data_IF_533024824962
#
_entry.id   IF_533024824962
#
_cell.length_a   1.000
_cell.length_b   1.000
_cell.length_c   1.000
_cell.angle_alpha   90.00
_cell.angle_beta   90.00
_cell.angle_gamma   90.00
#
_symmetry.space_group_name_H-M   'P 1'
#
loop_
_entity.id
_entity.type
_entity.pdbx_description
1 polymer ?
#
# COMPACT_ATOMS: atom_id res chain seq x y z
N UNK A 1 7.45 7.35 -0.60
CA UNK A 1 7.87 7.61 -1.56
C UNK A 1 7.42 6.69 -2.80
N UNK A 2 7.29 6.90 -3.63
CA UNK A 2 6.79 6.26 -4.93
C UNK A 2 7.47 5.07 -5.48
N UNK A 3 7.10 3.64 -6.07
CA UNK A 3 7.81 3.02 -6.70
C UNK A 3 8.85 2.92 -8.18
N UNK A 4 8.67 4.34 -8.02
CA UNK A 4 9.95 4.49 -9.57
C UNK A 4 10.92 4.65 -9.05
N UNK A 5 11.86 4.70 -10.36
CA UNK A 5 13.53 4.67 -9.78
C UNK A 5 14.00 6.09 -8.88
N UNK A 6 13.39 6.82 -9.81
CA UNK A 6 13.76 8.28 -8.71
C UNK A 6 13.11 7.90 -7.01
N UNK A 7 12.43 7.08 -6.49
CA UNK A 7 11.67 6.92 -5.37
C UNK A 7 12.55 5.54 -4.57
N UNK A 8 13.31 5.05 -5.40
CA UNK A 8 13.63 3.49 -4.99
C UNK A 8 15.52 3.46 -4.88
N UNK A 9 15.38 3.90 -6.02
CA UNK A 9 17.29 4.15 -6.15
C UNK A 9 18.07 5.47 -5.20
N UNK A 10 18.54 5.13 -4.32
CA UNK A 10 19.49 5.48 -3.21
C UNK A 10 21.40 5.81 -3.97
N UNK A 11 22.40 7.02 -3.44
CA UNK A 11 23.30 6.50 -3.45
C UNK A 11 24.04 5.95 -2.49
N UNK A 12 24.73 4.92 -2.75
CA UNK A 12 26.25 3.83 -1.71
C UNK A 12 27.09 4.24 -2.45
N UNK A 13 27.90 4.08 -1.12
CA UNK A 13 29.45 4.49 -1.04
C UNK A 13 29.92 3.36 -0.16
N UNK A 14 30.71 2.54 -1.04
CA UNK A 14 31.25 1.55 0.30
C UNK A 14 32.72 2.02 0.59
N UNK A 15 33.35 1.84 1.54
CA UNK A 15 34.90 2.44 1.96
C UNK A 15 35.33 0.96 2.52
N UNK A 16 36.45 -0.04 1.58
CA UNK A 16 37.31 -0.67 2.39
C UNK A 16 38.52 -0.25 2.69
N UNK A 17 38.65 -0.86 4.49
CA UNK A 17 40.07 -0.45 4.30
C UNK A 17 41.16 -1.43 3.88
N UNK A 18 42.30 -1.09 3.85
CA UNK A 18 43.50 -1.88 3.06
C UNK A 18 43.22 -3.39 3.67
N UNK A 19 43.58 -3.19 5.01
CA UNK A 19 43.04 -4.39 5.69
C UNK A 19 42.19 -5.55 5.56
N UNK A 20 40.87 -5.08 4.75
CA UNK A 20 39.72 -5.91 4.78
C UNK A 20 39.41 -6.33 2.95
N UNK A 21 40.40 -5.73 1.97
CA UNK A 21 40.19 -5.88 0.81
C UNK A 21 40.09 -7.34 0.70
N UNK A 22 40.69 -8.57 1.35
CA UNK A 22 40.46 -9.88 1.06
C UNK A 22 39.01 -10.13 1.00
N UNK A 23 38.26 -9.55 1.98
CA UNK A 23 36.96 -9.77 2.05
C UNK A 23 35.87 -9.61 1.02
N UNK A 24 36.30 -8.26 0.09
CA UNK A 24 35.46 -7.98 -0.89
C UNK A 24 36.07 -8.47 -2.24
N UNK A 25 36.72 -9.41 -2.55
CA UNK A 25 36.80 -10.26 -3.93
C UNK A 25 35.93 -9.80 -4.79
N UNK A 26 34.64 -9.98 -4.83
CA UNK A 26 33.71 -9.56 -5.58
C UNK A 26 33.44 -7.82 -6.28
N UNK A 27 34.55 -7.36 -5.32
CA UNK A 27 33.95 -5.61 -5.42
C UNK A 27 35.38 -4.99 -5.76
N UNK A 28 35.52 -5.35 -7.18
CA UNK A 28 37.11 -4.45 -7.95
C UNK A 28 36.63 -3.57 -8.54
N UNK A 29 36.97 -2.62 -8.52
CA UNK A 29 36.77 -0.94 -9.25
C UNK A 29 36.79 -0.10 -8.41
N UNK A 30 36.04 1.30 -9.25
CA UNK A 30 35.50 2.69 -8.37
C UNK A 30 33.57 2.52 -8.63
N UNK A 31 33.22 1.28 -9.71
CA UNK A 31 31.97 1.53 -9.35
C UNK A 31 31.45 -0.13 -9.71
N UNK A 32 30.40 -0.68 -9.22
CA UNK A 32 29.73 -2.01 -8.95
C UNK A 32 28.29 -1.63 -9.55
N UNK A 33 28.17 -2.77 -10.90
CA UNK A 33 26.97 -2.70 -11.19
C UNK A 33 25.84 -3.21 -10.15
N UNK A 34 25.94 -4.11 -9.54
CA UNK A 34 25.47 -5.28 -8.59
C UNK A 34 24.08 -4.74 -8.40
N UNK A 35 22.88 -5.30 -8.41
CA UNK A 35 21.52 -5.31 -7.65
C UNK A 35 21.91 -5.28 -6.26
N UNK A 36 21.71 -4.19 -5.77
CA UNK A 36 21.73 -4.30 -4.32
C UNK A 36 20.31 -3.78 -3.66
N UNK A 37 19.67 -4.28 -3.14
CA UNK A 37 18.77 -3.97 -1.48
C UNK A 37 19.12 -3.73 -0.41
N UNK A 38 18.50 -3.00 0.21
CA UNK A 38 18.50 -2.25 1.74
C UNK A 38 18.83 -3.71 2.57
N UNK A 39 17.47 -4.81 2.48
CA UNK A 39 17.00 -6.21 2.99
C UNK A 39 18.57 -7.03 2.91
N UNK A 40 19.65 -6.85 2.27
CA UNK A 40 21.01 -7.39 1.84
C UNK A 40 21.87 -6.75 3.03
N UNK A 41 21.79 -5.64 3.84
CA UNK A 41 22.78 -4.88 4.51
C UNK A 41 22.97 -5.79 5.76
N UNK A 42 21.78 -6.63 6.20
CA UNK A 42 22.06 -7.28 7.43
C UNK A 42 22.58 -8.56 7.66
N UNK A 43 22.10 -9.34 6.41
CA UNK A 43 23.21 -10.12 5.80
C UNK A 43 24.83 -10.27 5.68
N UNK A 44 24.94 -8.99 4.99
CA UNK A 44 26.39 -8.53 4.99
C UNK A 44 27.06 -8.41 6.05
N UNK A 45 26.42 -7.90 6.71
CA UNK A 45 27.19 -7.94 8.30
C UNK A 45 27.70 -8.94 9.05
N UNK A 46 26.39 -9.62 8.79
CA UNK A 46 26.43 -11.33 9.70
C UNK A 46 27.54 -11.86 9.38
N UNK A 47 27.99 -11.77 7.92
CA UNK A 47 28.42 -11.99 7.06
C UNK A 47 30.11 -12.09 6.86
N UNK A 48 30.02 -10.73 7.11
CA UNK A 48 31.42 -10.06 7.49
C UNK A 48 32.54 -10.34 9.19
N UNK A 49 31.14 -10.70 9.86
CA UNK A 49 31.35 -10.91 11.36
C UNK A 49 31.27 -12.26 11.63
N UNK A 50 31.58 -13.26 10.65
CA UNK A 50 31.85 -15.03 10.69
C UNK A 50 30.34 -15.54 11.58
N UNK A 51 28.98 -14.58 11.47
CA UNK A 51 27.76 -15.19 12.30
C UNK A 51 27.06 -15.45 10.93
N UNK A 52 26.93 -16.78 11.69
CA UNK A 52 25.46 -17.50 10.35
C UNK A 52 24.35 -16.69 10.08
N UNK A 53 23.70 -16.58 8.94
CA UNK A 53 22.90 -15.78 8.82
C UNK A 53 21.32 -16.33 8.77
N UNK A 54 20.25 -15.86 9.59
CA UNK A 54 19.25 -16.80 10.11
C UNK A 54 18.37 -16.93 8.61
N UNK A 55 17.96 -17.92 8.13
CA UNK A 55 17.03 -18.35 6.49
C UNK A 55 15.60 -17.54 6.78
N UNK A 56 15.37 -16.80 7.38
CA UNK A 56 14.38 -15.70 7.35
C UNK A 56 14.78 -14.78 6.99
N UNK A 57 15.94 -13.97 6.62
CA UNK A 57 16.78 -13.02 6.56
C UNK A 57 16.42 -13.16 4.70
N UNK A 58 15.63 -12.35 4.36
CA UNK A 58 14.93 -11.71 2.77
C UNK A 58 16.38 -11.73 1.48
N UNK A 59 17.07 -10.81 2.20
CA UNK A 59 18.09 -10.54 1.93
C UNK A 59 19.83 -11.82 1.57
N UNK A 60 20.28 -11.27 1.14
CA UNK A 60 21.77 -12.25 0.73
C UNK A 60 23.09 -10.80 1.09
N UNK A 61 23.74 -11.78 0.90
CA UNK A 61 25.04 -10.54 1.38
C UNK A 61 26.02 -10.24 0.01
N UNK A 62 26.20 -8.95 -0.16
CA UNK A 62 26.35 -8.68 -1.35
C UNK A 62 28.21 -8.47 -1.59
N UNK A 63 28.76 -8.38 -0.70
CA UNK A 63 30.16 -8.78 -0.40
C UNK A 63 30.69 -10.95 0.04
N UNK A 64 31.92 -10.78 -0.75
CA UNK A 64 31.99 -11.80 -0.43
C UNK A 64 31.42 -13.25 -1.07
N UNK A 65 30.45 -13.08 -2.18
CA UNK A 65 29.48 -14.01 -2.84
C UNK A 65 29.68 -14.47 -4.28
N UNK A 66 29.27 -14.90 -4.88
CA UNK A 66 29.69 -15.36 -5.99
C UNK A 66 28.37 -14.59 -7.16
N UNK A 67 27.51 -14.96 -6.70
CA UNK A 67 26.02 -14.97 -7.69
C UNK A 67 25.15 -13.20 -6.97
N UNK A 68 25.02 -12.87 -7.60
CA UNK A 68 24.18 -11.40 -7.33
C UNK A 68 22.60 -11.41 -6.93
N UNK A 69 22.03 -10.39 -6.99
CA UNK A 69 20.90 -10.14 -7.21
C UNK A 69 20.29 -10.30 -8.49
N UNK A 70 19.17 -11.30 -9.02
CA UNK A 70 18.86 -11.45 -10.13
C UNK A 70 17.46 -10.20 -10.22
N UNK A 71 17.22 -9.57 -8.94
CA UNK A 71 15.91 -8.55 -8.89
C UNK A 71 15.65 -8.04 -7.33
N UNK A 72 15.65 -6.28 -7.63
CA UNK A 72 15.03 -5.69 -6.56
C UNK A 72 14.14 -5.87 -6.46
N UNK A 73 13.22 -6.21 -4.97
CA UNK A 73 11.89 -6.18 -5.17
C UNK A 73 11.51 -4.88 -4.02
N UNK A 74 10.57 -3.88 -4.58
CA UNK A 74 10.01 -2.74 -3.53
C UNK A 74 8.50 -2.88 -3.45
N UNK A 75 7.84 -2.38 -2.11
CA UNK A 75 7.32 -2.39 -1.71
C UNK A 75 6.53 -1.00 -1.34
N UNK A 76 5.31 -0.89 -1.59
CA UNK A 76 4.35 0.19 -0.72
C UNK A 76 3.19 -0.24 -0.17
N UNK A 77 3.12 0.51 1.19
CA UNK A 77 1.78 0.07 1.86
C UNK A 77 1.39 1.65 2.42
N UNK A 78 0.61 1.11 3.61
CA UNK A 78 0.26 2.91 4.38
C UNK A 78 1.21 4.02 4.63
N UNK A 79 1.27 5.19 3.99
CA UNK A 79 1.60 6.23 4.40
C UNK A 79 0.83 7.44 4.75
N UNK A 80 1.52 7.42 6.33
CA UNK A 80 0.91 8.30 7.48
C UNK A 80 -0.70 7.97 7.34
N UNK A 81 -1.69 8.92 6.99
CA UNK A 81 -3.40 8.61 6.99
C UNK A 81 -3.67 8.07 5.84
N UNK A 82 -2.84 7.63 4.64
CA UNK A 82 -3.15 7.07 3.38
C UNK A 82 -2.60 5.69 3.25
N UNK A 83 -3.63 4.83 3.21
CA UNK A 83 -3.23 3.33 2.93
C UNK A 83 -3.32 3.30 1.56
N UNK A 84 -2.53 2.03 1.28
CA UNK A 84 -2.18 1.61 -0.53
C UNK A 84 -1.32 0.26 -0.18
N UNK A 85 -1.39 -0.03 -1.32
CA UNK A 85 -0.85 -1.50 -1.29
C UNK A 85 -0.01 -1.44 -2.92
N UNK A 86 1.19 -1.58 -2.93
CA UNK A 86 1.85 -1.66 -4.67
C UNK A 86 3.20 -2.31 -3.95
N UNK A 87 3.29 -2.87 -5.40
CA UNK A 87 4.70 -4.12 -4.96
C UNK A 87 5.71 -3.57 -6.65
N UNK A 88 6.89 -3.59 -6.82
CA UNK A 88 7.60 -3.01 -7.76
C UNK A 88 8.50 -4.96 -7.78
N UNK A 89 9.31 -4.97 -8.64
CA UNK A 89 10.25 -5.78 -9.38
C UNK A 89 10.86 -4.90 -10.18
N UNK A 90 12.31 -4.81 -10.23
CA UNK A 90 13.71 -4.15 -11.07
C UNK A 90 14.43 -5.41 -11.39
N UNK A 91 14.76 -5.19 -12.68
CA UNK A 91 15.80 -6.76 -13.31
C UNK A 91 17.38 -6.30 -13.41
N UNK A 92 17.56 -4.64 -13.21
CA UNK A 92 18.99 -4.11 -13.71
C UNK A 92 18.34 -3.20 -14.95
N UNK A 93 16.95 -3.46 -15.58
CA UNK A 93 16.80 -2.55 -16.79
C UNK A 93 15.51 -2.41 -16.80
N UNK A 94 14.89 -3.08 -16.89
CA UNK A 94 13.18 -2.76 -16.44
C UNK A 94 12.64 -2.79 -15.04
N UNK A 95 11.42 -1.90 -14.95
CA UNK A 95 10.82 -2.06 -13.63
C UNK A 95 9.87 -2.03 -14.03
N UNK A 96 8.65 -3.10 -13.23
CA UNK A 96 7.61 -3.69 -13.43
C UNK A 96 6.60 -3.18 -12.06
N UNK A 97 5.57 -2.67 -11.95
CA UNK A 97 4.89 -2.20 -10.73
C UNK A 97 3.58 -2.72 -11.22
N UNK A 98 2.75 -3.02 -9.80
CA UNK A 98 1.48 -3.48 -9.68
C UNK A 98 1.03 -2.88 -8.47
N UNK A 99 -0.40 -1.76 -8.61
CA UNK A 99 -1.11 -1.40 -8.37
C UNK A 99 -2.53 -1.82 -7.38
N UNK A 100 -2.38 -2.27 -6.25
CA UNK A 100 -3.54 -3.37 -6.07
C UNK A 100 -4.60 -2.53 -5.58
N UNK A 101 -4.47 -1.42 -5.80
CA UNK A 101 -5.44 0.16 -5.42
C UNK A 101 -5.74 1.32 -6.31
N UNK A 102 -5.96 0.39 -7.42
CA UNK A 102 -5.85 1.59 -8.54
C UNK A 102 -6.92 2.53 -8.62
N UNK A 103 -7.65 2.43 -8.70
CA UNK A 103 -9.08 3.12 -7.51
C UNK A 103 -8.40 4.67 -7.23
N UNK A 104 -7.43 4.76 -6.48
CA UNK A 104 -7.12 5.66 -5.31
C UNK A 104 -5.94 6.00 -6.50
N UNK A 105 -5.44 7.60 -6.33
CA UNK A 105 -4.53 8.42 -7.37
C UNK A 105 -3.82 8.43 -6.13
N UNK A 106 -2.79 8.82 -6.76
CA UNK A 106 -1.52 8.90 -6.29
C UNK A 106 -1.05 9.71 -5.25
N UNK A 107 -1.73 11.27 -5.29
CA UNK A 107 -1.85 12.69 -4.99
C UNK A 107 -3.34 12.15 -4.48
N UNK A 108 -3.59 12.11 -2.84
CA UNK A 108 -4.95 12.09 -1.97
C UNK A 108 -5.45 13.37 -1.87
N UNK A 109 -6.95 13.32 -1.47
CA UNK A 109 -6.74 14.24 -0.65
C UNK A 109 -6.81 14.16 1.35
N UNK A 110 -5.46 14.14 1.39
CA UNK A 110 -4.99 13.48 2.46
C UNK A 110 -4.04 14.57 3.73
N UNK A 111 -3.69 14.99 4.75
CA UNK A 111 -2.95 16.07 5.28
C UNK A 111 -1.23 15.94 4.74
N UNK A 112 -0.95 14.15 4.47
CA UNK A 112 0.15 14.02 3.85
C UNK A 112 0.71 15.00 2.82
N UNK A 113 -0.38 15.46 1.92
CA UNK A 113 -0.20 15.82 0.24
C UNK A 113 -1.11 17.17 0.56
N UNK A 114 -1.07 17.67 1.84
CA UNK A 114 -2.02 18.75 2.21
C UNK A 114 -1.12 20.40 1.72
N UNK A 115 -1.47 22.03 2.18
CA UNK A 115 -0.52 22.94 1.18
C UNK A 115 0.50 23.74 2.53
N UNK A 116 0.52 22.56 3.51
CA UNK A 116 1.75 23.05 4.42
C UNK A 116 3.12 22.90 3.78
N UNK A 117 2.98 22.12 2.98
CA UNK A 117 4.07 21.64 2.30
C UNK A 117 4.09 22.15 0.73
N UNK A 118 5.19 23.60 0.79
CA UNK A 118 5.34 23.99 -0.60
C UNK A 118 5.20 23.58 -1.63
N UNK A 119 5.75 22.28 -1.77
CA UNK A 119 5.98 21.36 -3.32
C UNK A 119 4.34 21.36 -3.13
N UNK A 120 3.58 20.25 -2.46
CA UNK A 120 2.29 20.50 -2.73
C UNK A 120 1.30 21.48 -2.98
N UNK A 121 1.64 22.79 -2.33
CA UNK A 121 0.94 24.04 -2.28
C UNK A 121 0.79 24.08 -4.07
N UNK A 122 2.20 24.15 -4.82
CA UNK A 122 2.13 24.49 -5.88
C UNK A 122 1.44 23.69 -6.80
N UNK A 123 1.66 22.56 -6.58
CA UNK A 123 0.77 21.50 -7.57
C UNK A 123 -0.78 21.63 -7.73
N UNK A 124 -1.00 21.80 -6.66
CA UNK A 124 -2.62 22.19 -6.33
C UNK A 124 -2.84 23.64 -6.86
N UNK A 125 -2.04 24.69 -6.60
CA UNK A 125 -2.57 25.61 -6.96
C UNK A 125 -2.48 25.61 -8.57
N UNK A 126 -1.22 24.90 -9.33
CA UNK A 126 -0.97 24.69 -10.78
C UNK A 126 -2.48 24.01 -11.75
N UNK A 127 -3.00 22.83 -10.59
CA UNK A 127 -3.96 22.03 -10.76
C UNK A 127 -5.16 22.63 -10.98
N UNK A 128 -5.61 24.24 -9.85
CA UNK A 128 -6.45 24.55 -9.99
C UNK A 128 -6.68 25.08 -11.02
N UNK A 129 -5.45 25.69 -11.48
CA UNK A 129 -5.82 26.57 -12.56
C UNK A 129 -5.01 26.55 -14.53
N UNK A 130 -5.81 24.90 -14.54
CA UNK A 130 -5.07 23.92 -15.44
C UNK A 130 -3.99 24.27 -16.34
N UNK A 131 -3.26 24.30 -15.46
CA UNK A 131 -1.50 24.64 -15.55
C UNK A 131 -0.81 23.75 -15.45
N UNK A 132 -0.83 22.50 -15.13
CA UNK A 132 -0.32 21.22 -14.62
C UNK A 132 0.41 20.72 -16.20
N UNK A 133 1.17 19.91 -16.32
CA UNK A 133 1.72 19.13 -17.38
C UNK A 133 0.71 17.77 -17.39
N UNK A 134 0.95 17.14 -18.69
CA UNK A 134 0.21 15.82 -18.78
C UNK A 134 0.48 15.03 -18.03
N UNK A 135 1.79 14.98 -17.84
CA UNK A 135 2.25 14.05 -17.20
C UNK A 135 2.21 14.14 -15.64
N UNK A 136 2.25 15.95 -14.86
CA UNK A 136 1.98 15.87 -12.89
C UNK A 136 0.15 15.60 -12.91
N UNK A 137 -0.24 15.69 -14.19
CA UNK A 137 -1.72 15.23 -13.99
C UNK A 137 -2.44 13.71 -13.70
N UNK A 138 -1.50 13.34 -14.15
CA UNK A 138 -1.95 11.82 -14.17
C UNK A 138 -1.03 11.48 -12.20
N UNK A 139 -0.67 12.49 -11.57
CA UNK A 139 -0.58 12.28 -10.00
C UNK A 139 -1.84 12.28 -9.42
N UNK A 140 -2.86 13.01 -9.53
CA UNK A 140 -4.31 13.17 -9.33
C UNK A 140 -5.14 12.69 -10.16
N UNK A 141 -4.91 11.46 -11.08
CA UNK A 141 -6.05 10.17 -11.20
C UNK A 141 -5.53 8.95 -11.20
N UNK A 142 -6.41 8.36 -11.15
CA UNK A 142 -6.35 6.63 -11.13
C UNK A 142 -5.24 6.13 -11.74
N UNK A 143 -4.57 5.01 -10.79
CA UNK A 143 -3.38 4.65 -10.85
C UNK A 143 -3.40 3.64 -12.26
N UNK A 144 -2.58 3.58 -12.89
CA UNK A 144 -2.20 1.83 -13.85
C UNK A 144 -2.72 0.81 -13.23
N UNK A 145 -3.08 0.14 -13.39
CA UNK A 145 -3.18 -1.42 -12.38
C UNK A 145 -1.56 -2.03 -12.42
N UNK A 146 -1.24 -2.27 -14.14
CA UNK A 146 0.09 -2.20 -13.66
C UNK A 146 0.93 -1.43 -14.76
N UNK A 147 2.04 -1.58 -14.25
CA UNK A 147 2.94 -0.12 -15.25
C UNK A 147 4.38 -0.97 -15.33
N UNK A 148 5.13 -0.73 -16.36
CA UNK A 148 6.50 -1.35 -17.15
C UNK A 148 7.13 -0.13 -17.77
N UNK A 149 8.70 -0.18 -17.40
CA UNK A 149 9.28 0.86 -17.72
C UNK A 149 10.54 0.30 -18.26
N UNK A 150 11.03 0.49 -19.71
CA UNK A 150 12.71 0.60 -19.10
C UNK A 150 13.35 1.24 -19.14
N UNK A 151 14.33 1.30 -18.23
CA UNK A 151 15.23 2.67 -17.31
C UNK A 151 16.17 2.98 -18.28
N UNK A 152 16.42 1.97 -19.35
CA UNK A 152 17.66 2.21 -20.34
C UNK A 152 17.62 3.34 -21.85
N UNK A 153 16.00 2.91 -21.82
CA UNK A 153 15.30 4.00 -22.88
C UNK A 153 14.39 5.33 -22.12
N UNK A 154 14.07 5.19 -21.21
CA UNK A 154 13.01 6.05 -20.49
C UNK A 154 13.26 6.03 -19.36
N UNK A 155 14.55 7.08 -18.49
CA UNK A 155 15.05 7.11 -17.45
C UNK A 155 14.23 7.80 -16.36
N UNK A 156 13.28 8.16 -17.33
CA UNK A 156 11.78 9.23 -16.09
C UNK A 156 10.69 8.58 -16.35
N UNK A 157 10.92 7.73 -16.32
CA UNK A 157 9.47 6.35 -16.40
C UNK A 157 8.10 7.15 -16.97
N UNK A 158 8.07 7.79 -18.27
CA UNK A 158 7.32 8.59 -18.38
C UNK A 158 6.17 8.15 -19.47
N UNK A 159 6.69 6.58 -20.06
CA UNK A 159 6.34 5.95 -20.98
C UNK A 159 5.80 4.55 -21.01
N UNK A 160 4.96 4.46 -20.02
CA UNK A 160 4.38 3.19 -19.56
C UNK A 160 4.23 1.98 -20.68
N UNK A 161 5.27 1.02 -21.01
CA UNK A 161 5.03 -0.13 -21.84
C UNK A 161 4.33 -1.27 -21.71
N UNK A 162 3.49 -1.14 -20.71
CA UNK A 162 2.40 -2.63 -20.49
C UNK A 162 2.09 -3.25 -21.27
N UNK A 163 1.26 -2.16 -22.17
CA UNK A 163 -0.05 -2.56 -23.30
C UNK A 163 0.98 -2.73 -24.57
N UNK A 164 2.19 -2.88 -24.35
CA UNK A 164 2.71 -3.15 -25.84
C UNK A 164 3.20 -4.15 -26.02
N UNK A 165 2.58 -4.65 -27.75
CA UNK A 165 2.87 -6.24 -27.77
C UNK A 165 4.54 -6.69 -27.56
N UNK A 166 5.15 -6.03 -27.85
CA UNK A 166 7.24 -5.84 -27.87
C UNK A 166 7.23 -6.45 -26.11
N UNK A 167 6.67 -5.94 -25.04
CA UNK A 167 7.12 -5.60 -23.96
C UNK A 167 6.22 -7.37 -23.11
N UNK A 168 5.36 -7.83 -24.09
CA UNK A 168 4.57 -8.88 -23.28
C UNK A 168 5.43 -9.73 -22.27
N UNK A 169 6.48 -10.47 -23.49
CA UNK A 169 7.28 -11.46 -22.89
C UNK A 169 7.71 -10.83 -21.53
N UNK A 170 8.01 -9.92 -21.65
CA UNK A 170 9.28 -9.29 -20.15
C UNK A 170 7.86 -9.02 -19.23
N UNK A 171 6.74 -8.26 -19.60
CA UNK A 171 5.81 -8.14 -18.48
C UNK A 171 5.34 -9.26 -17.88
N UNK A 172 5.40 -10.72 -19.03
CA UNK A 172 4.96 -11.79 -18.07
C UNK A 172 5.58 -12.39 -17.50
N UNK A 173 7.14 -12.39 -17.33
CA UNK A 173 8.27 -12.56 -16.36
C UNK A 173 8.13 -11.93 -15.41
N UNK A 174 8.08 -10.29 -15.26
CA UNK A 174 8.38 -9.63 -14.41
C UNK A 174 7.27 -10.13 -12.87
N UNK A 175 5.83 -10.33 -14.03
CA UNK A 175 4.62 -10.43 -13.22
C UNK A 175 4.87 -11.95 -12.22
N UNK A 176 4.94 -12.87 -13.12
CA UNK A 176 5.19 -13.88 -12.20
C UNK A 176 6.53 -13.64 -11.21
N UNK A 177 7.58 -13.59 -11.50
CA UNK A 177 8.45 -13.54 -10.83
C UNK A 177 7.54 -12.37 -9.39
N UNK A 178 7.10 -11.29 -9.76
CA UNK A 178 6.63 -10.43 -8.55
C UNK A 178 5.57 -11.63 -7.92
N UNK A 179 5.00 -11.99 -8.59
CA UNK A 179 4.07 -12.87 -7.67
C UNK A 179 4.44 -13.97 -6.53
N UNK A 180 5.07 -14.99 -7.31
CA UNK A 180 6.15 -15.69 -6.53
C UNK A 180 6.92 -15.20 -4.97
N UNK A 181 7.94 -13.66 -5.37
CA UNK A 181 8.20 -13.43 -4.56
C UNK A 181 7.03 -12.87 -3.01
N UNK A 182 5.90 -12.66 -3.70
CA UNK A 182 5.17 -11.97 -2.68
C UNK A 182 3.97 -13.48 -1.97
N UNK A 183 3.70 -14.67 -2.37
CA UNK A 183 3.78 -15.40 -2.03
C UNK A 183 4.27 -16.54 -1.35
N UNK A 184 5.83 -16.39 -1.64
CA UNK A 184 7.59 -17.23 -0.94
C UNK A 184 7.77 -16.30 0.49
N UNK A 185 7.24 -14.41 0.03
CA UNK A 185 8.06 -13.78 1.32
C UNK A 185 6.56 -13.91 2.47
N UNK A 186 5.44 -14.66 2.06
CA UNK A 186 4.23 -14.74 2.86
C UNK A 186 3.84 -13.01 3.44
N UNK A 187 3.61 -11.88 2.52
CA UNK A 187 3.44 -10.73 2.09
C UNK A 187 2.02 -10.08 2.67
N UNK A 188 2.78 -9.74 3.85
CA UNK A 188 1.67 -9.18 5.13
C UNK A 188 0.86 -8.56 4.30
N UNK A 189 1.17 -7.30 3.29
CA UNK A 189 0.22 -6.28 2.64
C UNK A 189 -0.84 -7.03 2.21
N UNK A 190 -1.05 -8.13 1.78
CA UNK A 190 -2.61 -8.48 1.75
C UNK A 190 -3.18 -9.10 2.70
N UNK A 191 -3.26 -8.01 3.78
CA UNK A 191 -4.41 -8.24 4.95
C UNK A 191 -4.64 -6.50 5.14
N UNK A 192 -5.43 -6.19 5.57
CA UNK A 192 -5.62 -4.81 6.17
C UNK A 192 -5.03 -4.53 7.16
N UNK A 193 -3.87 -3.34 7.50
CA UNK A 193 -3.28 -3.05 8.66
C UNK A 193 -3.68 -3.85 10.26
N UNK A 194 -5.25 -3.15 10.03
CA UNK A 194 -6.02 -3.73 11.74
C UNK A 194 -6.28 -5.02 11.94
N UNK A 195 -6.60 -5.77 10.69
CA UNK A 195 -6.85 -7.06 10.60
C UNK A 195 -5.15 -7.52 11.02
N UNK A 196 -4.50 -7.43 10.32
CA UNK A 196 -3.13 -8.18 10.66
C UNK A 196 -2.36 -7.40 12.30
N UNK A 197 -2.74 -6.46 12.78
CA UNK A 197 -2.37 -6.37 13.93
C UNK A 197 -3.38 -6.97 15.05
N UNK A 198 -4.83 -7.41 14.63
CA UNK A 198 -5.63 -7.86 15.40
C UNK A 198 -5.30 -9.32 15.73
N UNK A 199 -4.72 -9.87 14.22
CA UNK A 199 -4.44 -11.24 13.99
C UNK A 199 -3.19 -11.75 14.79
N UNK A 200 -2.10 -10.54 14.41
CA UNK A 200 -0.79 -10.77 15.16
C UNK A 200 -1.35 -10.89 17.14
N UNK A 201 -2.14 -10.40 17.91
CA UNK A 201 -2.17 -10.00 18.85
C UNK A 201 -0.89 -10.14 20.05
N UNK A 202 -0.16 -10.94 20.47
CA UNK A 202 1.27 -10.84 21.23
C UNK A 202 2.21 -11.55 20.57
N UNK A 203 2.46 -11.99 19.52
CA UNK A 203 2.88 -12.69 18.34
C UNK A 203 3.53 -11.38 16.93
N UNK A 204 4.33 -11.82 16.02
CA UNK A 204 4.88 -11.09 15.77
C UNK A 204 4.21 -11.58 14.47
N UNK A 205 3.69 -10.16 13.37
CA UNK A 205 2.93 -10.29 12.38
C UNK A 205 3.68 -11.01 10.92
N UNK A 206 5.35 -11.69 11.68
CA UNK A 206 5.90 -12.72 11.03
C UNK A 206 5.33 -13.86 11.27
N UNK A 207 5.45 -14.31 12.53
CA UNK A 207 5.14 -15.59 13.02
C UNK A 207 3.32 -16.13 12.63
N UNK A 208 2.78 -14.85 12.96
CA UNK A 208 1.31 -14.84 12.36
C UNK A 208 0.72 -15.06 10.64
N UNK A 209 1.90 -14.40 9.91
CA UNK A 209 1.52 -14.69 8.65
C UNK A 209 2.01 -16.09 8.13
N UNK A 210 2.68 -16.91 9.08
CA UNK A 210 3.27 -18.16 8.44
C UNK A 210 2.33 -19.13 9.47
N UNK A 211 0.93 -18.50 10.02
CA UNK A 211 0.55 -19.56 10.53
C UNK A 211 -1.02 -19.62 9.27
N UNK A 212 -0.86 -20.90 8.43
CA UNK A 212 -2.13 -21.15 7.27
C UNK A 212 -3.63 -21.25 8.33
N UNK A 213 -3.55 -21.24 9.40
CA UNK A 213 -4.71 -20.71 10.19
C UNK A 213 -5.38 -19.74 10.25
N UNK A 214 -3.90 -18.42 10.34
CA UNK A 214 -4.63 -17.04 10.97
C UNK A 214 -4.94 -16.10 9.46
N UNK A 215 -4.04 -16.86 8.50
CA UNK A 215 -3.69 -16.01 7.03
C UNK A 215 -3.70 -17.04 5.67
N UNK A 216 -4.83 -17.10 4.83
CA UNK A 216 -4.82 -17.48 3.94
C UNK A 216 -4.23 -17.38 2.45
N UNK A 217 -2.91 -16.70 2.64
CA UNK A 217 -2.13 -16.30 1.87
C UNK A 217 -2.81 -16.51 0.06
N UNK A 218 -2.67 -17.55 0.10
CA UNK A 218 -2.98 -18.18 -1.52
C UNK A 218 -4.28 -17.53 -2.07
N UNK A 219 -5.40 -17.60 -1.07
CA UNK A 219 -6.65 -16.90 -1.68
C UNK A 219 -6.64 -15.40 -1.87
N UNK A 220 -5.68 -15.03 -0.92
CA UNK A 220 -5.75 -13.53 -0.41
C UNK A 220 -5.09 -12.57 -1.73
N UNK A 221 -4.34 -13.26 -2.26
CA UNK A 221 -3.42 -13.23 -3.33
C UNK A 221 -4.29 -13.49 -4.50
N UNK A 222 -4.45 -14.22 -4.98
CA UNK A 222 -5.47 -14.49 -6.36
C UNK A 222 -6.57 -13.61 -5.70
N UNK A 223 -7.32 -13.22 -4.95
CA UNK A 223 -8.44 -12.13 -5.04
C UNK A 223 -7.74 -10.80 -5.24
N UNK A 224 -6.55 -10.37 -4.15
CA UNK A 224 -5.98 -9.26 -4.95
C UNK A 224 -5.11 -8.88 -6.23
N UNK A 225 -5.17 -9.88 -6.88
CA UNK A 225 -4.69 -9.62 -7.95
C UNK A 225 -5.94 -9.33 -9.17
N UNK A 226 -7.25 -9.60 -8.83
CA UNK A 226 -8.26 -9.04 -9.44
C UNK A 226 -8.76 -7.91 -9.79
N UNK A 227 -8.00 -6.99 -8.74
CA UNK A 227 -8.61 -5.36 -8.97
C UNK A 227 -7.94 -4.87 -9.52
N UNK A 228 -8.38 -3.94 -10.38
CA UNK A 228 -8.72 -3.42 -11.88
C UNK A 228 -8.91 -3.83 -12.84
N UNK A 229 -8.56 -5.81 -12.85
CA UNK A 229 -9.07 -6.68 -13.79
C UNK A 229 -10.28 -7.29 -13.69
N UNK A 230 -11.34 -6.89 -13.36
CA UNK A 230 -12.58 -7.38 -13.65
C UNK A 230 -13.42 -6.80 -14.54
N UNK A 231 -13.85 -7.97 -15.25
CA UNK A 231 -14.64 -7.77 -16.25
C UNK A 231 -16.14 -7.29 -15.84
N UNK A 232 -16.91 -8.52 -15.00
CA UNK A 232 -17.65 -8.57 -13.99
C UNK A 232 -17.06 -8.56 -12.20
N UNK A 233 -18.57 -8.05 -11.44
CA UNK A 233 -18.03 -7.85 -10.19
C UNK A 233 -19.03 -9.36 -9.58
N UNK A 234 -19.27 -10.19 -10.45
CA UNK A 234 -19.72 -11.25 -9.78
C UNK A 234 -18.86 -12.23 -9.62
N UNK A 235 -16.91 -11.90 -10.28
CA UNK A 235 -16.17 -12.93 -10.38
C UNK A 235 -15.49 -12.69 -8.88
N UNK A 236 -15.93 -11.86 -8.20
CA UNK A 236 -15.81 -11.83 -6.56
C UNK A 236 -16.91 -12.05 -5.70
N UNK A 237 -18.25 -12.94 -6.08
CA UNK A 237 -18.91 -12.80 -4.64
C UNK A 237 -18.55 -13.97 -3.84
N UNK A 238 -18.01 -15.09 -4.56
CA UNK A 238 -17.58 -16.33 -3.27
C UNK A 238 -16.44 -15.75 -2.51
N UNK A 239 -15.52 -15.03 -3.55
CA UNK A 239 -14.28 -14.25 -2.23
C UNK A 239 -15.07 -13.25 -0.99
N UNK A 240 -16.61 -12.71 -1.27
CA UNK A 240 -16.90 -11.73 0.04
C UNK A 240 -17.80 -13.26 0.82
N UNK A 241 -17.57 -13.88 0.61
CA UNK A 241 -18.29 -15.06 1.09
C UNK A 241 -16.91 -16.01 2.27
N UNK A 242 -15.47 -15.52 1.71
CA UNK A 242 -14.15 -16.53 2.18
C UNK A 242 -14.63 -15.93 3.68
N UNK A 243 -14.03 -17.52 4.38
CA UNK A 243 -13.75 -17.15 6.21
C UNK A 243 -12.80 -16.83 6.30
N UNK A 244 -11.61 -16.50 5.63
CA UNK A 244 -10.63 -14.99 6.27
C UNK A 244 -11.05 -13.85 5.70
N UNK A 245 -11.24 -12.93 6.75
CA UNK A 245 -11.29 -11.64 6.36
C UNK A 245 -10.48 -11.28 5.15
N UNK A 246 -9.40 -11.64 4.79
CA UNK A 246 -8.00 -10.86 4.02
C UNK A 246 -8.64 -11.46 2.65
N UNK A 247 -9.15 -12.17 2.38
CA UNK A 247 -10.13 -12.23 0.96
C UNK A 247 -11.28 -11.94 0.93
N UNK A 248 -12.19 -11.71 1.84
CA UNK A 248 -12.90 -10.13 1.75
C UNK A 248 -12.76 -8.91 1.76
N UNK A 249 -11.82 -8.96 2.22
CA UNK A 249 -11.26 -7.18 2.15
C UNK A 249 -10.48 -7.11 0.68
N UNK A 250 -10.02 -8.19 0.22
CA UNK A 250 -9.97 -7.72 -1.43
C UNK A 250 -10.84 -7.79 -2.39
N UNK A 251 -11.91 -8.76 -1.86
CA UNK A 251 -12.92 -8.59 -2.90
C UNK A 251 -13.82 -7.61 -2.93
N UNK A 252 -14.01 -7.01 -1.59
CA UNK A 252 -14.13 -5.47 -1.83
C UNK A 252 -13.58 -4.73 -2.21
N UNK A 253 -12.21 -4.41 -2.12
CA UNK A 253 -11.02 -3.15 -3.01
C UNK A 253 -11.84 -3.70 -4.48
N UNK A 254 -11.42 -5.01 -4.64
CA UNK A 254 -12.08 -4.49 -6.28
C UNK A 254 -13.09 -4.89 -6.68
N UNK A 255 -13.96 -4.49 -6.26
CA UNK A 255 -14.98 -4.16 -6.25
C UNK A 255 -15.35 -2.64 -6.39
N UNK A 256 -14.58 -1.63 -5.19
CA UNK A 256 -14.18 -0.59 -5.36
C UNK A 256 -13.50 -0.05 -6.56
N UNK A 257 -12.47 -1.17 -7.34
CA UNK A 257 -11.51 -0.75 -8.20
C UNK A 257 -12.56 -0.31 -9.27
N UNK A 258 -13.94 -1.32 -9.41
CA UNK A 258 -14.27 -1.64 -10.54
C UNK A 258 -15.54 -0.41 -10.64
N UNK A 259 -14.78 -0.36 -12.33
CA UNK A 259 -15.77 1.46 -13.09
C UNK A 259 -16.61 1.15 -13.54
N UNK A 260 -17.70 -0.08 -13.74
CA UNK A 260 -18.67 -0.45 -14.28
C UNK A 260 -19.82 -0.62 -13.40
N UNK A 261 -21.02 -1.13 -13.42
CA UNK A 261 -22.18 -1.03 -12.84
C UNK A 261 -21.92 -2.12 -11.58
N UNK A 262 -22.26 -1.85 -10.38
CA UNK A 262 -22.23 -2.97 -9.04
C UNK A 262 -23.66 -3.36 -8.71
N UNK A 263 -24.60 -2.52 -9.02
CA UNK A 263 -26.17 -2.87 -8.64
C UNK A 263 -26.49 -4.37 -8.53
N UNK A 264 -25.99 -5.44 -9.33
CA UNK A 264 -25.79 -6.70 -9.60
C UNK A 264 -25.53 -7.40 -7.86
N UNK A 265 -24.42 -6.66 -7.58
CA UNK A 265 -23.53 -7.19 -6.15
C UNK A 265 -23.99 -6.14 -5.19
N UNK A 266 -24.75 -5.95 -5.24
CA UNK A 266 -25.13 -4.45 -4.09
C UNK A 266 -26.25 -5.30 -2.92
N UNK A 267 -26.59 -6.51 -3.24
CA UNK A 267 -26.91 -7.37 -1.66
C UNK A 267 -25.90 -7.85 -0.86
N UNK A 268 -25.10 -8.46 -1.64
CA UNK A 268 -23.36 -8.52 -1.01
C UNK A 268 -22.58 -7.83 -0.33
N UNK A 269 -22.92 -6.22 -0.97
CA UNK A 269 -22.26 -5.12 -0.02
C UNK A 269 -22.57 -5.29 0.95
N UNK A 270 -24.23 -5.15 0.89
CA UNK A 270 -24.75 -5.07 2.13
C UNK A 270 -24.60 -5.73 3.34
N UNK A 271 -24.36 -6.57 2.98
CA UNK A 271 -24.27 -7.95 3.37
C UNK A 271 -23.02 -8.10 4.33
N UNK A 272 -21.86 -7.21 3.73
CA UNK A 272 -20.59 -7.22 4.10
C UNK A 272 -20.76 -5.99 5.28
N UNK A 273 -21.81 -5.21 5.03
CA UNK A 273 -21.95 -3.89 6.45
C UNK A 273 -21.96 -4.72 7.86
N UNK A 274 -22.26 -6.02 8.07
CA UNK A 274 -22.39 -6.93 8.66
C UNK A 274 -21.17 -7.56 9.34
N UNK A 275 -20.10 -7.33 8.69
CA UNK A 275 -18.67 -8.51 8.48
C UNK A 275 -18.12 -8.67 9.86
N UNK A 276 -17.53 -9.58 9.92
CA UNK A 276 -17.20 -9.53 11.73
C UNK A 276 -15.80 -8.44 11.77
N UNK A 277 -14.80 -8.08 10.53
CA UNK A 277 -13.79 -7.54 10.47
C UNK A 277 -14.25 -5.70 10.35
N UNK A 278 -14.15 -4.81 11.25
CA UNK A 278 -14.13 -3.75 11.19
C UNK A 278 -13.50 -2.93 9.93
N UNK A 279 -12.93 -3.83 9.02
CA UNK A 279 -11.89 -2.70 7.78
C UNK A 279 -12.92 -3.10 6.55
N UNK A 280 -14.05 -4.59 6.72
CA UNK A 280 -14.70 -5.02 5.68
C UNK A 280 -15.55 -4.17 5.61
N UNK A 281 -16.36 -4.28 6.92
CA UNK A 281 -17.28 -3.29 7.53
C UNK A 281 -17.40 -1.57 6.36
N UNK A 282 -16.48 -1.33 6.99
CA UNK A 282 -16.34 0.63 6.56
C UNK A 282 -16.19 0.50 5.22
N UNK A 283 -15.38 -0.50 4.40
CA UNK A 283 -14.76 -0.42 2.76
C UNK A 283 -16.34 -0.64 1.89
N UNK A 284 -17.48 -2.19 2.56
CA UNK A 284 -18.51 -2.25 1.94
C UNK A 284 -19.81 -0.89 2.32
N UNK A 285 -19.35 -0.36 3.69
CA UNK A 285 -19.96 1.21 3.92
C UNK A 285 -19.89 2.25 2.96
N UNK A 286 -18.40 2.50 2.70
CA UNK A 286 -18.08 3.50 1.82
C UNK A 286 -18.23 3.42 0.50
N UNK A 287 -18.45 2.44 -0.04
CA UNK A 287 -18.77 1.82 -1.81
C UNK A 287 -19.97 1.57 -1.75
N UNK A 288 -20.66 1.25 -0.50
CA UNK A 288 -22.47 1.73 -0.77
C UNK A 288 -22.94 3.48 -0.50
N UNK A 289 -22.14 4.11 -0.20
CA UNK A 289 -22.11 5.73 0.12
C UNK A 289 -21.74 6.47 -1.54
N UNK A 290 -20.54 5.85 -1.74
CA UNK A 290 -19.86 6.70 -2.93
C UNK A 290 -20.89 6.26 -3.78
N UNK A 291 -21.01 4.59 -4.33
CA UNK A 291 -21.41 4.38 -5.59
C UNK A 291 -23.75 4.41 -5.50
N UNK A 292 -23.53 4.40 -4.61
CA UNK A 292 -25.46 4.44 -4.46
C UNK A 292 -26.04 5.30 -3.27
N UNK A 293 -25.09 6.47 -3.25
CA UNK A 293 -25.69 7.65 -2.24
C UNK A 293 -26.51 7.23 -1.08
N UNK A 294 -26.33 6.17 -0.58
CA UNK A 294 -26.73 5.23 0.58
C UNK A 294 -26.39 5.54 2.09
N UNK A 295 -26.57 6.89 2.38
CA UNK A 295 -26.51 7.75 3.70
C UNK A 295 -26.82 6.93 4.78
N UNK A 296 -28.08 6.09 4.78
CA UNK A 296 -28.26 4.79 6.01
C UNK A 296 -27.10 3.87 6.23
N UNK A 297 -25.90 3.83 5.11
CA UNK A 297 -25.21 2.97 6.08
C UNK A 297 -23.95 4.11 6.73
N UNK A 298 -24.19 5.24 7.15
CA UNK A 298 -23.45 6.12 8.15
C UNK A 298 -23.82 5.29 9.45
N UNK A 299 -24.73 4.19 9.50
CA UNK A 299 -25.03 3.71 11.11
C UNK A 299 -24.04 2.55 11.49
N UNK A 300 -23.07 2.10 10.41
CA UNK A 300 -22.01 1.34 10.91
C UNK A 300 -20.96 2.14 11.10
N UNK A 301 -20.76 2.91 10.39
CA UNK A 301 -19.16 3.79 11.01
C UNK A 301 -20.08 4.10 12.42
N UNK A 302 -20.99 4.76 12.79
CA UNK A 302 -21.73 4.88 14.10
C UNK A 302 -21.35 3.73 15.43
N UNK A 303 -21.22 2.98 14.43
CA UNK A 303 -20.54 1.33 15.69
C UNK A 303 -18.89 1.09 15.43
N UNK A 304 -19.06 1.46 14.36
CA UNK A 304 -17.45 1.21 14.24
C UNK A 304 -15.99 2.44 14.85
N UNK A 305 -16.67 3.29 14.95
CA UNK A 305 -15.96 4.86 16.05
C UNK A 305 -15.46 4.70 17.29
N UNK A 306 -16.61 3.41 17.93
CA UNK A 306 -16.27 2.96 19.20
C UNK A 306 -15.40 1.90 19.43
N UNK A 307 -14.44 1.62 18.32
CA UNK A 307 -13.62 0.43 18.67
C UNK A 307 -12.31 1.08 19.70
N UNK A 308 -11.67 -0.07 20.68
CA UNK A 308 -10.87 0.34 21.25
C UNK A 308 -9.22 0.16 20.27
N UNK A 309 -9.61 -0.74 19.50
CA UNK A 309 -8.38 -1.05 18.41
C UNK A 309 -8.31 0.50 17.49
N UNK A 310 -6.77 1.12 17.92
CA UNK A 310 -6.34 1.98 17.16
C UNK A 310 -6.06 1.79 15.59
N UNK A 311 -5.72 0.61 15.44
CA UNK A 311 -5.43 0.45 13.78
C UNK A 311 -6.79 0.28 13.06
N UNK A 312 -8.10 -0.04 13.79
CA UNK A 312 -9.19 -0.44 13.29
C UNK A 312 -9.37 1.03 12.89
N UNK A 313 -9.58 1.95 14.45
CA UNK A 313 -9.62 3.06 14.49
C UNK A 313 -9.12 4.17 13.04
N UNK A 314 -8.07 3.87 12.59
CA UNK A 314 -7.82 4.36 11.76
C UNK A 314 -8.10 4.24 10.12
N UNK A 315 -8.48 2.52 10.19
CA UNK A 315 -9.13 2.23 8.92
C UNK A 315 -10.38 2.92 9.14
N UNK A 316 -11.41 3.31 10.53
CA UNK A 316 -12.48 4.07 10.05
C UNK A 316 -12.45 5.39 9.60
N UNK A 317 -11.29 6.02 10.78
CA UNK A 317 -10.80 7.63 10.24
C UNK A 317 -10.57 7.89 8.53
N UNK A 318 -10.06 6.78 7.96
CA UNK A 318 -9.27 6.45 6.46
C UNK A 318 -10.48 6.57 5.61
N UNK A 319 -11.13 5.43 5.96
CA UNK A 319 -12.82 5.64 5.59
C UNK A 319 -13.62 6.62 5.44
N UNK A 320 -13.72 7.32 6.44
CA UNK A 320 -15.07 8.70 6.56
C UNK A 320 -14.29 10.00 5.91
N UNK A 321 -12.70 10.20 5.70
CA UNK A 321 -12.33 10.59 5.00
C UNK A 321 -12.85 10.68 3.38
N UNK A 322 -12.47 9.29 3.10
CA UNK A 322 -12.99 8.98 2.17
C UNK A 322 -14.45 9.22 1.42
N UNK A 323 -15.45 9.49 2.02
CA UNK A 323 -17.00 9.72 1.72
C UNK A 323 -17.28 11.46 1.77
N UNK A 324 -15.82 11.72 2.01
CA UNK A 324 -16.58 13.42 1.64
C UNK A 324 -17.47 14.01 3.02
N UNK A 325 -18.36 14.88 1.81
CA UNK A 325 -19.62 15.67 2.67
C UNK A 325 -20.47 14.82 3.33
N UNK A 326 -20.75 13.31 2.86
CA UNK A 326 -21.60 12.36 3.38
C UNK A 326 -20.89 11.89 5.28
N UNK A 327 -19.73 12.46 5.40
CA UNK A 327 -19.44 12.42 6.94
C UNK A 327 -19.84 13.22 7.66
N UNK A 328 -20.76 14.26 7.42
CA UNK A 328 -21.10 15.47 7.79
C UNK A 328 -21.94 15.46 9.27
N UNK A 329 -22.78 13.96 8.41
CA UNK A 329 -23.70 14.21 10.31
C UNK A 329 -22.66 13.10 11.42
N UNK A 330 -21.74 12.76 11.58
CA UNK A 330 -21.10 12.06 12.26
C UNK A 330 -19.63 13.02 12.79
N UNK A 331 -19.88 14.78 12.63
CA UNK A 331 -18.77 15.48 13.11
C UNK A 331 -18.87 15.52 15.04
N UNK A 332 -20.56 15.63 15.43
CA UNK A 332 -20.57 15.87 16.78
C UNK A 332 -20.09 14.54 17.47
N UNK A 333 -20.06 12.96 16.93
CA UNK A 333 -20.02 11.77 17.01
C UNK A 333 -18.18 11.96 17.39
N UNK A 334 -17.64 12.48 16.27
CA UNK A 334 -15.91 12.18 16.41
C UNK A 334 -15.26 13.56 17.14
N UNK A 335 -15.67 14.30 17.56
CA UNK A 335 -15.47 15.66 18.88
C UNK A 335 -16.08 14.99 19.89
N UNK A 336 -16.74 14.80 19.67
CA UNK A 336 -17.06 14.08 21.43
C UNK A 336 -16.40 13.09 22.25
N UNK A 337 -16.81 11.82 21.09
CA UNK A 337 -15.78 10.63 21.47
C UNK A 337 -14.76 10.10 20.80
N UNK A 338 -14.08 10.13 19.87
CA UNK A 338 -13.06 9.84 19.50
C UNK A 338 -11.35 10.86 19.45
N UNK A 339 -11.62 12.38 19.28
CA UNK A 339 -10.67 13.49 19.53
C UNK A 339 -10.22 13.06 21.00
N UNK A 340 -10.84 12.94 21.86
CA UNK A 340 -10.68 12.85 23.58
C UNK A 340 -9.68 11.54 23.85
N UNK A 341 -9.90 10.83 22.61
CA UNK A 341 -9.35 9.15 22.89
C UNK A 341 -7.67 9.17 22.70
N UNK A 342 -7.80 10.25 21.44
CA UNK A 342 -6.49 10.56 20.88
C UNK A 342 -5.50 12.03 21.39
N UNK A 343 -5.87 12.35 21.62
CA UNK A 343 -5.33 14.15 22.07
C UNK A 343 -4.21 13.97 22.91
N UNK A 344 -3.55 14.87 22.48
CA UNK A 344 -2.23 14.95 23.74
C UNK A 344 -0.92 15.99 23.57
N UNK A 345 0.16 16.26 23.72
CA UNK A 345 1.32 17.06 23.42
C UNK A 345 1.39 16.54 22.21
N UNK A 346 1.66 16.13 21.91
CA UNK A 346 2.73 15.35 20.19
C UNK A 346 2.08 16.69 19.35
N UNK A 347 2.76 17.40 18.93
CA UNK A 347 2.74 18.09 17.98
C UNK A 347 1.36 19.37 18.65
N UNK A 348 1.28 19.49 19.73
CA UNK A 348 0.31 19.90 20.35
C UNK A 348 -1.16 19.35 20.51
N UNK A 349 -1.63 18.09 19.17
CA UNK A 349 -2.98 17.81 19.22
C UNK A 349 -2.90 16.28 19.67
N UNK A 350 -1.79 15.77 19.39
CA UNK A 350 -1.68 14.12 19.35
C UNK A 350 -1.02 13.49 20.50
N UNK A 351 -1.77 12.09 21.17
CA UNK A 351 -1.43 11.23 22.41
C UNK A 351 0.56 10.53 21.89
N UNK A 352 0.35 10.20 20.64
CA UNK A 352 0.93 9.28 20.46
C UNK A 352 1.81 9.57 19.04
N UNK A 353 3.17 8.89 18.60
CA UNK A 353 3.90 8.94 17.27
C UNK A 353 3.23 7.80 16.24
N UNK A 354 2.01 7.42 16.99
CA UNK A 354 1.48 6.58 16.28
C UNK A 354 0.38 6.47 15.28
N UNK A 355 -0.85 5.38 15.74
CA UNK A 355 -1.89 5.68 15.52
C UNK A 355 -2.63 6.61 16.03
N UNK A 356 -2.55 7.16 17.02
CA UNK A 356 -3.12 8.68 17.36
C UNK A 356 -3.35 9.61 16.33
N UNK A 357 -1.61 10.16 16.01
CA UNK A 357 -1.96 11.24 15.18
C UNK A 357 -2.67 10.62 13.99
N UNK A 358 -2.24 9.45 13.40
CA UNK A 358 -2.42 9.40 11.94
C UNK A 358 -4.00 9.08 11.97
N UNK A 359 -5.04 8.76 12.90
CA UNK A 359 -6.60 8.68 12.92
C UNK A 359 -6.31 10.40 13.22
N UNK A 360 -6.29 10.84 13.56
CA UNK A 360 -6.00 12.75 13.95
C UNK A 360 -5.92 13.09 12.88
N UNK A 361 -4.76 12.86 11.96
CA UNK A 361 -5.32 13.49 10.13
C UNK A 361 -5.79 12.94 9.57
N UNK A 362 -6.36 11.81 9.46
CA UNK A 362 -7.37 11.81 8.56
C UNK A 362 -9.09 12.18 8.69
N UNK A 363 -9.25 12.38 10.22
CA UNK A 363 -10.05 12.61 10.47
C UNK A 363 -10.35 14.44 10.54
N UNK A 364 -9.01 14.92 10.50
CA UNK A 364 -8.40 16.54 10.32
C UNK A 364 -8.79 16.77 9.00
N UNK A 365 -8.30 16.45 8.03
CA UNK A 365 -8.63 15.97 6.39
C UNK A 365 -10.08 16.26 6.06
N UNK A 366 -10.62 14.84 7.03
CA UNK A 366 -12.59 14.65 6.75
C UNK A 366 -13.29 16.15 7.05
N UNK A 367 -12.62 16.64 8.13
CA UNK A 367 -13.23 18.23 8.64
C UNK A 367 -13.24 18.95 8.09
N UNK A 368 -11.60 19.28 7.36
CA UNK A 368 -11.78 19.86 6.04
C UNK A 368 -12.91 19.88 4.85
N UNK A 369 -12.45 18.75 4.18
CA UNK A 369 -13.58 18.34 3.06
C UNK A 369 -15.04 18.96 3.81
N UNK A 370 -15.77 18.30 4.79
CA UNK A 370 -16.79 18.85 5.41
C UNK A 370 -16.92 20.70 5.32
N UNK A 371 -15.90 21.18 5.59
CA UNK A 371 -16.09 22.63 5.58
C UNK A 371 -16.16 23.38 3.74
N UNK A 372 -15.58 22.69 2.84
CA UNK A 372 -15.80 22.85 1.14
C UNK A 372 -16.82 22.93 1.01
#
# INVERSE_FOLDING_TARGET
RWLYDSGLRVPFILYVPEKYQSLTPNLNGSVVDNLVGFVDFAPTVLHLTGVEVPDQMEGRSFVGVTTANDYIFGYRDRADDVYDMSRSIYDGRYIFIRHFMPQNPYIRDAIIFNHDKRSFEELHRLKDQDKLSKESLKMFSRKPVEELYDLKSDPFELNNLIDKPASKEIASELRQSLHNHMRDTYDTGLMNEGDMMERSGNSSAFEMAHNSKLFNREASLATAELTGKLDSPQQVITALEDSDAAVRYWALVALDAYEGDLTKVKPELITATDDPSIANRVLAAEILIKRFSEVQFLDVYKKCLNTESEPMLLQVAISLRNIGEAAKPLIPMITESVYPKIEGEIWGKYKSWSYPMFIGMALDQMLTNCQQ
#
